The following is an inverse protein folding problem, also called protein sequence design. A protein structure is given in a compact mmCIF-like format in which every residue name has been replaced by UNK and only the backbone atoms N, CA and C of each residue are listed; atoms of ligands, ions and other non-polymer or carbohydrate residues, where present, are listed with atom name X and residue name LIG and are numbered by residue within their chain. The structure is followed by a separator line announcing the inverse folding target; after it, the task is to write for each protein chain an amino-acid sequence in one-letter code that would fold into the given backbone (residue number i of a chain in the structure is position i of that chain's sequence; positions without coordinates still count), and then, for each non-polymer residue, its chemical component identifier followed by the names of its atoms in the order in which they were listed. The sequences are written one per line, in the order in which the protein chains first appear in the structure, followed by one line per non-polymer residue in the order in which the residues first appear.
data_IF_421053269583
#
_entry.id   IF_421053269583
#
_cell.length_a   1.000
_cell.length_b   1.000
_cell.length_c   1.000
_cell.angle_alpha   90.00
_cell.angle_beta   90.00
_cell.angle_gamma   90.00
#
_symmetry.space_group_name_H-M   'P 1'
#
loop_
_entity.id
_entity.type
_entity.pdbx_description
1 polymer ?
#
# COMPACT_ATOMS: atom_id res chain seq x y z
N UNK A 1 -1.19 -18.21 -14.95
CA UNK A 1 -2.31 -18.41 -16.12
C UNK A 1 -3.46 -18.36 -15.16
N UNK A 2 -3.95 -17.62 -16.27
CA UNK A 2 -5.84 -17.29 -15.47
C UNK A 2 -5.36 -16.24 -14.14
N UNK A 3 -4.68 -15.36 -14.21
CA UNK A 3 -4.55 -14.13 -13.82
C UNK A 3 -4.18 -14.09 -12.08
N UNK A 4 -3.73 -15.56 -11.60
CA UNK A 4 -2.89 -15.81 -10.27
C UNK A 4 -1.25 -15.22 -10.59
N UNK A 5 -1.41 -14.65 -9.33
CA UNK A 5 0.15 -14.60 -9.10
C UNK A 5 0.75 -15.91 -9.12
N UNK A 6 2.36 -15.70 -9.54
CA UNK A 6 2.77 -16.85 -10.11
C UNK A 6 3.93 -16.82 -9.03
N UNK A 7 4.86 -17.52 -7.73
CA UNK A 7 5.74 -17.24 -7.07
C UNK A 7 6.86 -17.39 -8.21
N UNK A 8 8.06 -16.76 -7.88
CA UNK A 8 9.01 -16.92 -8.43
C UNK A 8 10.17 -18.58 -8.51
N UNK A 9 11.17 -18.38 -8.47
CA UNK A 9 11.93 -19.68 -8.22
C UNK A 9 12.79 -19.55 -7.04
N UNK A 10 12.91 -18.51 -6.50
CA UNK A 10 13.72 -18.03 -5.15
C UNK A 10 12.83 -18.18 -4.18
N UNK A 11 11.22 -18.05 -4.18
CA UNK A 11 10.24 -18.65 -3.34
C UNK A 11 8.91 -19.33 -3.91
N UNK A 12 9.07 -20.77 -4.59
CA UNK A 12 8.41 -21.34 -4.94
C UNK A 12 7.36 -21.81 -4.18
N UNK A 13 7.34 -21.93 -2.96
CA UNK A 13 6.38 -21.82 -2.34
C UNK A 13 5.93 -21.15 -0.65
N UNK A 14 5.24 -20.24 -1.09
CA UNK A 14 4.76 -19.34 -0.63
C UNK A 14 3.66 -19.54 0.87
N UNK A 15 2.85 -20.58 0.59
CA UNK A 15 2.38 -21.28 1.83
C UNK A 15 3.68 -21.95 2.82
N UNK A 16 4.31 -23.13 2.33
CA UNK A 16 5.63 -23.14 3.07
C UNK A 16 6.13 -22.06 3.70
N UNK A 17 6.96 -21.27 3.18
CA UNK A 17 7.22 -20.10 3.70
C UNK A 17 6.48 -19.62 5.20
N UNK A 18 5.74 -18.95 4.65
CA UNK A 18 4.36 -18.33 5.81
C UNK A 18 4.83 -19.93 6.99
N UNK A 19 4.03 -21.12 6.38
CA UNK A 19 4.06 -21.69 7.78
C UNK A 19 5.40 -21.50 8.77
N UNK A 20 6.55 -21.64 7.78
CA UNK A 20 7.80 -21.42 8.69
C UNK A 20 7.90 -20.24 9.30
N UNK A 21 7.92 -18.86 8.67
CA UNK A 21 7.65 -17.92 9.47
C UNK A 21 7.04 -18.04 11.10
N UNK A 22 5.64 -18.15 10.97
CA UNK A 22 4.71 -18.65 11.76
C UNK A 22 5.29 -19.26 12.64
N UNK A 23 5.54 -20.16 12.45
CA UNK A 23 6.47 -21.34 13.75
C UNK A 23 7.44 -21.00 14.27
N UNK A 24 8.21 -19.71 13.72
CA UNK A 24 9.31 -18.85 14.42
C UNK A 24 8.33 -17.45 15.53
N UNK A 25 6.86 -17.94 15.35
CA UNK A 25 6.33 -16.96 16.15
C UNK A 25 6.01 -15.19 15.61
N UNK A 26 6.42 -15.35 14.15
CA UNK A 26 6.76 -13.84 13.83
C UNK A 26 5.61 -14.11 12.73
N UNK A 27 5.32 -13.10 12.34
CA UNK A 27 4.43 -12.56 10.89
C UNK A 27 4.98 -12.00 9.89
N UNK A 28 4.34 -12.05 8.53
CA UNK A 28 4.89 -12.30 7.48
C UNK A 28 3.72 -11.24 6.36
N UNK A 29 4.58 -10.39 5.93
CA UNK A 29 3.64 -9.54 4.49
C UNK A 29 4.44 -9.82 3.36
N UNK A 30 3.82 -9.25 2.58
CA UNK A 30 4.03 -8.92 0.95
C UNK A 30 3.52 -7.39 0.39
N UNK A 31 4.12 -6.84 -0.53
CA UNK A 31 3.86 -5.94 -1.46
C UNK A 31 3.69 -5.91 -2.60
N UNK A 32 2.71 -5.20 -2.86
CA UNK A 32 2.07 -5.26 -3.98
C UNK A 32 1.71 -3.22 -3.78
N UNK A 33 0.76 -3.81 -5.71
CA UNK A 33 0.36 -2.64 -6.17
C UNK A 33 -0.94 -2.16 -6.63
N UNK A 34 -2.06 -1.08 -6.73
CA UNK A 34 -3.07 -1.33 -7.56
C UNK A 34 -2.85 -1.07 -9.25
N UNK A 35 -1.60 -0.64 -8.96
CA UNK A 35 -1.94 -0.28 -11.11
C UNK A 35 -0.88 -1.81 -11.24
N UNK A 36 -0.63 -1.93 -12.71
CA UNK A 36 -0.24 -2.84 -13.85
C UNK A 36 1.13 -3.75 -13.04
N UNK A 37 2.04 -2.56 -12.21
CA UNK A 37 3.73 -3.02 -12.18
C UNK A 37 3.85 -1.91 -10.47
N UNK A 38 4.35 -3.35 -9.86
CA UNK A 38 4.92 -2.42 -8.46
C UNK A 38 6.33 -1.69 -9.05
N UNK A 39 6.76 -0.55 -7.79
CA UNK A 39 7.84 0.02 -7.94
C UNK A 39 9.26 -0.70 -8.52
N UNK A 40 9.41 -2.02 -7.89
CA UNK A 40 10.31 -3.15 -8.81
C UNK A 40 10.14 -3.58 -9.63
N UNK A 41 9.05 -3.32 -10.60
CA UNK A 41 8.71 -4.18 -11.91
C UNK A 41 8.17 -5.36 -12.22
N UNK A 42 7.86 -5.79 -10.62
CA UNK A 42 7.03 -6.85 -10.73
C UNK A 42 5.65 -6.76 -10.90
N UNK A 43 4.52 -7.70 -11.18
CA UNK A 43 3.59 -7.70 -11.38
C UNK A 43 2.29 -7.43 -10.54
N UNK A 44 1.92 -6.01 -10.80
CA UNK A 44 0.82 -5.05 -9.57
C UNK A 44 -0.91 -5.97 -10.03
N UNK A 45 -0.99 -5.79 -8.94
CA UNK A 45 -2.95 -6.46 -8.70
C UNK A 45 -4.03 -6.02 -9.97
N UNK A 46 -3.72 -4.59 -10.76
CA UNK A 46 -4.57 -4.19 -11.56
C UNK A 46 -5.62 -5.28 -12.42
N UNK A 47 -6.56 -4.78 -12.38
CA UNK A 47 -7.68 -6.20 -12.47
C UNK A 47 -7.54 -7.26 -12.21
N UNK A 48 -6.88 -8.15 -11.17
CA UNK A 48 -6.75 -8.90 -10.51
C UNK A 48 -7.03 -8.93 -8.97
N UNK A 49 -7.54 -7.83 -8.25
CA UNK A 49 -7.03 -7.43 -6.71
C UNK A 49 -7.73 -8.68 -6.10
N UNK A 50 -8.99 -9.22 -6.62
CA UNK A 50 -10.18 -10.48 -5.42
C UNK A 50 -8.93 -11.29 -5.62
N UNK A 51 -8.47 -12.00 -6.59
CA UNK A 51 -7.76 -13.28 -6.66
C UNK A 51 -6.46 -12.83 -6.05
N UNK A 52 -5.71 -11.88 -6.08
CA UNK A 52 -4.76 -11.34 -5.44
C UNK A 52 -4.74 -11.39 -3.99
N UNK A 53 -6.08 -10.99 -3.55
CA UNK A 53 -6.76 -10.91 -2.00
C UNK A 53 -6.41 -12.44 -1.74
N UNK A 54 -7.31 -13.57 -2.35
CA UNK A 54 -8.22 -14.96 -2.32
C UNK A 54 -6.33 -15.48 -1.98
N UNK A 55 -5.63 -15.38 -2.60
CA UNK A 55 -3.83 -15.97 -2.29
C UNK A 55 -3.27 -15.53 -1.39
N UNK A 56 -3.39 -14.02 -1.11
CA UNK A 56 -2.79 -13.98 0.20
C UNK A 56 -3.24 -14.52 1.59
N UNK A 57 -4.84 -14.63 1.23
CA UNK A 57 -5.54 -15.35 2.89
C UNK A 57 -5.10 -16.66 2.85
N UNK A 58 -5.15 -17.65 1.51
CA UNK A 58 -4.54 -18.65 1.26
C UNK A 58 -2.85 -18.83 1.50
N UNK A 59 -1.97 -18.24 1.49
CA UNK A 59 -0.60 -18.41 1.69
C UNK A 59 -0.75 -17.95 3.32
N UNK A 60 -1.62 -17.42 3.74
CA UNK A 60 -1.31 -16.88 4.94
C UNK A 60 -0.93 -15.98 6.15
N UNK A 61 -0.48 -14.97 4.52
CA UNK A 61 -0.01 -13.54 4.55
C UNK A 61 -0.96 -12.54 6.03
N UNK A 62 -0.20 -11.87 6.57
CA UNK A 62 -0.17 -11.18 8.00
C UNK A 62 -0.67 -9.51 7.64
N UNK A 63 0.10 -9.15 6.71
CA UNK A 63 0.72 -7.63 6.38
C UNK A 63 0.43 -7.97 4.52
N UNK A 64 0.04 -6.30 4.28
CA UNK A 64 -0.69 -5.98 2.65
C UNK A 64 0.10 -4.37 2.61
N UNK A 65 1.50 -4.50 2.19
CA UNK A 65 1.73 -3.17 2.07
C UNK A 65 1.39 -2.56 0.46
N UNK A 66 0.42 -1.28 -0.03
CA UNK A 66 -0.21 -1.78 -1.44
C UNK A 66 0.55 -0.27 -1.79
N UNK A 67 1.27 -0.02 -2.62
CA UNK A 67 1.92 1.03 -3.07
C UNK A 67 1.66 1.97 -4.33
N UNK A 68 1.43 2.90 -4.68
CA UNK A 68 0.87 3.85 -5.24
C UNK A 68 1.98 3.59 -7.14
N UNK A 69 2.40 2.32 -7.71
CA UNK A 69 3.34 2.13 -8.23
C UNK A 69 2.67 2.45 -9.46
N UNK A 70 2.74 2.56 -10.75
CA UNK A 70 2.15 2.84 -12.18
C UNK A 70 0.50 3.19 -12.14
N UNK A 71 -0.05 2.98 -11.15
CA UNK A 71 -1.54 3.57 -11.22
C UNK A 71 -1.55 4.78 -11.91
N UNK A 72 -0.99 5.48 -11.82
CA UNK A 72 -1.36 7.37 -12.11
C UNK A 72 -1.55 6.54 -13.78
N UNK A 73 -0.53 6.30 -14.29
CA UNK A 73 -0.90 5.59 -15.93
C UNK A 73 -2.14 4.82 -16.14
N UNK A 74 -2.90 4.23 -15.33
CA UNK A 74 -4.40 3.55 -15.16
C UNK A 74 -5.08 4.78 -15.07
N UNK A 75 -5.10 5.71 -14.18
CA UNK A 75 -6.07 6.67 -13.44
C UNK A 75 -6.22 7.61 -15.18
N UNK A 76 -5.01 8.24 -15.69
CA UNK A 76 -5.32 8.95 -16.90
C UNK A 76 -6.09 7.74 -18.48
N UNK A 77 -6.43 6.74 -17.66
CA UNK A 77 -6.50 6.13 -18.98
C UNK A 77 -8.34 5.57 -19.20
N UNK A 78 -8.72 5.32 -17.53
CA UNK A 78 -9.74 5.20 -17.20
C UNK A 78 -10.81 6.83 -16.52
N UNK A 79 -10.19 7.41 -17.26
CA UNK A 79 -10.64 9.16 -16.34
C UNK A 79 -11.92 9.25 -17.03
N UNK A 80 -12.34 8.76 -18.41
CA UNK A 80 -13.78 8.81 -19.26
C UNK A 80 -14.83 7.88 -18.67
N UNK A 81 -13.96 6.66 -18.04
CA UNK A 81 -15.41 5.72 -17.43
C UNK A 81 -15.37 5.72 -16.13
N UNK A 82 -15.08 6.33 -15.46
CA UNK A 82 -15.11 6.28 -14.34
C UNK A 82 -16.27 7.52 -13.76
N UNK A 83 -17.53 7.11 -12.98
CA UNK A 83 -17.57 8.25 -12.19
C UNK A 83 -17.24 8.99 -11.17
N UNK A 84 -16.25 8.52 -10.41
CA UNK A 84 -15.21 8.94 -9.30
C UNK A 84 -14.28 9.76 -10.00
N UNK A 85 -13.81 9.54 -10.68
CA UNK A 85 -12.44 9.75 -11.95
C UNK A 85 -12.85 11.58 -11.55
N UNK A 86 -11.68 12.20 -11.04
CA UNK A 86 -11.00 13.51 -11.20
C UNK A 86 -9.46 13.59 -11.81
N UNK A 87 -9.37 14.66 -12.29
CA UNK A 87 -8.48 14.58 -13.43
C UNK A 87 -6.56 14.16 -12.62
N UNK A 88 -5.64 14.05 -12.99
CA UNK A 88 -4.48 13.12 -12.36
C UNK A 88 -4.17 14.51 -11.79
N UNK A 89 -4.35 16.12 -12.39
CA UNK A 89 -4.00 17.03 -11.90
C UNK A 89 -4.56 17.59 -10.61
N UNK A 90 -5.98 16.90 -10.42
CA UNK A 90 -6.36 17.51 -9.13
C UNK A 90 -5.91 16.48 -7.73
N UNK A 91 -5.54 15.40 -8.46
CA UNK A 91 -4.87 14.27 -7.27
C UNK A 91 -3.80 15.23 -6.82
N UNK A 92 -2.59 15.54 -7.27
CA UNK A 92 -2.03 16.34 -6.99
C UNK A 92 -2.06 18.30 -6.26
N UNK A 93 -3.25 18.08 -6.31
CA UNK A 93 -3.73 19.85 -6.04
C UNK A 93 -4.57 19.61 -4.22
N UNK A 94 -3.72 18.50 -3.66
CA UNK A 94 -4.46 18.36 -2.18
C UNK A 94 -6.20 18.31 -1.74
N UNK A 95 -6.68 18.23 -2.87
CA UNK A 95 -8.51 18.04 -2.98
C UNK A 95 -8.77 16.89 -2.50
N UNK A 96 -9.93 16.09 -1.97
CA UNK A 96 -10.80 14.96 -1.54
C UNK A 96 -10.65 14.21 -2.78
N UNK A 97 -9.90 14.21 -3.81
CA UNK A 97 -9.80 13.21 -4.99
C UNK A 97 -9.95 11.71 -4.34
N UNK A 98 -11.37 11.74 -4.82
CA UNK A 98 -11.95 10.24 -4.92
C UNK A 98 -11.25 9.04 -5.49
N UNK A 99 -10.71 9.97 -6.75
CA UNK A 99 -10.51 8.75 -7.93
C UNK A 99 -8.76 7.77 -7.02
N UNK A 100 -7.87 8.83 -5.96
CA UNK A 100 -7.01 8.06 -5.38
C UNK A 100 -7.18 6.92 -4.33
N UNK A 101 -8.71 7.02 -3.86
CA UNK A 101 -9.27 6.45 -3.17
C UNK A 101 -9.60 4.79 -3.79
N UNK A 102 -10.06 4.68 -4.62
CA UNK A 102 -10.92 3.72 -5.38
C UNK A 102 -10.12 2.37 -5.45
N UNK A 103 -8.58 2.45 -6.05
CA UNK A 103 -7.87 1.42 -6.02
C UNK A 103 -7.85 0.41 -4.61
N UNK A 104 -7.59 1.41 -3.49
CA UNK A 104 -7.29 1.02 -2.37
C UNK A 104 -8.81 0.32 -1.65
N UNK A 105 -10.06 1.07 -2.02
CA UNK A 105 -11.09 0.65 -1.50
C UNK A 105 -11.24 -0.40 -2.52
N UNK A 106 -10.77 -1.30 -3.69
CA UNK A 106 -10.96 -2.32 -4.27
C UNK A 106 -10.59 -3.42 -3.48
N UNK A 107 -9.23 -3.11 -3.21
CA UNK A 107 -8.32 -3.92 -2.27
C UNK A 107 -9.02 -4.09 -1.06
N UNK A 108 -9.09 -3.28 -0.39
CA UNK A 108 -9.57 -3.59 1.11
C UNK A 108 -11.04 -4.08 1.13
N UNK A 109 -11.64 -4.28 0.32
CA UNK A 109 -12.71 -4.81 0.32
C UNK A 109 -12.76 -6.44 -0.08
N UNK A 110 -11.79 -6.90 -0.89
CA UNK A 110 -11.50 -7.92 -0.93
C UNK A 110 -10.43 -8.12 0.37
N UNK A 111 -9.79 -7.93 1.27
CA UNK A 111 -8.93 -8.19 2.01
C UNK A 111 -10.04 -8.61 3.36
N UNK A 112 -11.20 -7.77 3.85
CA UNK A 112 -11.80 -7.77 4.70
C UNK A 112 -12.77 -9.53 4.30
N UNK A 113 -12.86 -9.99 3.09
CA UNK A 113 -13.57 -11.18 2.92
C UNK A 113 -12.97 -12.21 3.12
N UNK A 114 -11.54 -12.22 3.64
CA UNK A 114 -10.69 -13.13 3.94
C UNK A 114 -10.89 -13.99 5.36
N UNK A 115 -10.69 -14.88 4.87
CA UNK A 115 -11.16 -15.51 6.64
C UNK A 115 -9.86 -15.44 7.56
N UNK A 116 -8.91 -14.72 7.40
CA UNK A 116 -8.08 -14.11 8.58
C UNK A 116 -7.94 -12.68 8.34
N UNK A 117 -7.31 -11.92 9.32
CA UNK A 117 -6.91 -10.70 9.23
C UNK A 117 -5.56 -10.53 8.58
N UNK A 118 -5.54 -9.33 7.76
CA UNK A 118 -4.61 -8.75 6.75
C UNK A 118 -4.72 -7.20 7.42
N UNK A 119 -3.37 -6.87 7.79
CA UNK A 119 -3.18 -5.69 8.54
C UNK A 119 -2.63 -5.13 6.60
N UNK A 120 -3.32 -4.04 6.37
CA UNK A 120 -3.57 -3.17 5.11
C UNK A 120 -2.68 -1.86 5.15
N UNK A 121 -1.64 -1.87 4.77
CA UNK A 121 -0.62 -0.63 4.58
C UNK A 121 -1.53 0.44 3.16
N UNK A 122 -1.82 1.42 3.66
CA UNK A 122 -1.72 2.72 2.04
C UNK A 122 -0.48 3.16 1.83
N UNK A 123 0.54 2.97 0.99
CA UNK A 123 1.57 3.68 0.62
C UNK A 123 1.26 4.56 -0.89
N UNK A 124 0.45 5.64 -0.24
CA UNK A 124 0.48 6.58 -1.46
C UNK A 124 0.97 7.99 -1.14
N UNK A 125 2.12 7.62 -0.45
CA UNK A 125 2.58 9.18 -0.11
C UNK A 125 2.08 10.24 0.50
N UNK A 126 1.27 9.98 1.91
CA UNK A 126 0.26 11.39 1.90
C UNK A 126 -0.80 12.40 0.85
N UNK A 127 -0.39 11.81 -0.29
CA UNK A 127 -1.22 12.23 -1.47
C UNK A 127 -2.81 12.34 -1.20
N UNK A 128 -4.00 13.33 -1.41
CA UNK A 128 -5.37 13.31 -0.57
C UNK A 128 -5.63 13.25 0.39
N UNK A 129 -4.61 14.04 1.63
CA UNK A 129 -4.77 13.79 2.79
C UNK A 129 -5.58 11.95 3.46
N UNK A 130 -4.72 11.34 3.19
CA UNK A 130 -5.17 9.71 3.43
C UNK A 130 -5.17 9.85 4.44
N UNK A 131 -4.59 10.23 5.73
CA UNK A 131 -4.87 9.91 6.96
C UNK A 131 -6.56 10.17 7.44
N UNK A 132 -7.47 11.61 6.36
CA UNK A 132 -8.76 11.96 6.72
C UNK A 132 -9.57 10.53 6.00
N UNK A 133 -9.08 9.60 5.25
CA UNK A 133 -9.82 8.36 4.77
C UNK A 133 -9.75 7.05 4.38
N UNK A 134 -8.19 6.70 5.15
CA UNK A 134 -7.71 5.23 4.96
C UNK A 134 -8.18 4.52 5.49
N UNK A 135 -8.73 5.25 7.01
CA UNK A 135 -9.61 3.71 7.58
C UNK A 135 -10.86 3.26 6.98
N UNK A 136 -11.77 4.16 6.40
CA UNK A 136 -13.24 3.80 5.32
C UNK A 136 -12.50 3.22 3.91
N UNK A 137 -11.76 3.01 3.56
CA UNK A 137 -10.99 1.92 2.53
C UNK A 137 -10.75 0.55 3.27
N UNK A 138 -10.80 0.39 4.81
CA UNK A 138 -10.11 -0.54 5.03
C UNK A 138 -8.52 -0.59 5.81
N UNK A 139 -7.79 0.78 5.47
CA UNK A 139 -6.13 0.64 5.97
C UNK A 139 -6.01 0.59 7.57
N UNK A 140 -5.66 -0.25 8.24
CA UNK A 140 -4.52 0.19 9.56
C UNK A 140 -3.71 1.37 9.65
N UNK A 141 -2.87 0.92 8.38
CA UNK A 141 -1.75 2.34 8.77
C UNK A 141 -1.56 3.16 7.42
N UNK A 142 -0.91 3.92 6.68
CA UNK A 142 -0.92 4.68 5.87
C UNK A 142 0.92 5.71 5.97
N UNK A 143 1.06 5.56 4.48
CA UNK A 143 2.17 6.72 4.46
C UNK A 143 1.73 8.10 4.71
N UNK A 144 2.83 8.71 5.41
CA UNK A 144 1.53 9.83 5.22
C UNK A 144 2.62 11.01 4.26
N UNK A 145 3.83 10.91 4.08
CA UNK A 145 4.65 11.49 2.99
C UNK A 145 5.84 10.90 2.08
N UNK A 146 6.77 11.27 1.13
CA UNK A 146 7.74 10.34 0.47
C UNK A 146 8.16 9.99 1.38
N UNK A 147 9.38 9.21 0.26
CA UNK A 147 9.86 8.38 0.91
C UNK A 147 11.39 9.14 1.47
N UNK A 148 11.70 8.54 2.64
CA UNK A 148 12.72 9.40 3.25
C UNK A 148 14.22 8.98 2.69
N UNK A 149 15.03 9.52 2.36
CA UNK A 149 16.24 10.04 2.27
C UNK A 149 17.11 9.52 3.67
N UNK A 150 18.38 9.65 3.72
CA UNK A 150 19.30 9.50 4.59
C UNK A 150 20.49 11.28 4.52
N UNK A 151 19.32 11.97 4.72
CA UNK A 151 19.55 13.15 4.85
C UNK A 151 18.76 13.87 6.35
N UNK A 152 19.31 14.59 7.05
CA UNK A 152 18.99 15.13 8.07
C UNK A 152 17.92 16.04 8.08
N UNK A 153 17.86 16.94 6.56
CA UNK A 153 16.14 17.61 6.35
C UNK A 153 15.58 16.85 6.16
N UNK A 154 15.27 15.05 5.20
CA UNK A 154 14.31 14.51 5.07
C UNK A 154 13.67 13.77 6.26
N UNK A 155 14.92 13.30 7.18
CA UNK A 155 14.13 12.98 8.37
C UNK A 155 13.55 13.85 9.43
N UNK A 156 14.29 15.00 9.57
CA UNK A 156 13.54 16.34 10.36
C UNK A 156 12.02 16.36 9.40
N UNK A 157 12.58 16.74 8.59
CA UNK A 157 11.30 17.50 7.66
C UNK A 157 9.90 16.16 7.71
N UNK A 158 10.43 15.31 7.38
CA UNK A 158 9.22 14.05 7.51
C UNK A 158 8.52 14.22 8.98
N UNK A 159 9.67 13.84 10.09
CA UNK A 159 9.51 13.74 11.56
C UNK A 159 8.47 14.96 12.02
N UNK A 160 8.99 15.81 11.48
CA UNK A 160 8.16 17.48 12.01
C UNK A 160 6.76 17.87 11.19
N UNK A 161 6.59 17.30 9.99
CA UNK A 161 5.30 17.20 9.31
C UNK A 161 4.14 16.54 9.57
N UNK A 162 4.19 15.06 10.57
CA UNK A 162 3.47 14.66 11.14
C UNK A 162 2.47 14.88 12.25
N UNK A 163 2.61 16.61 12.76
CA UNK A 163 1.77 16.87 13.45
C UNK A 163 0.60 17.34 12.63
N UNK A 164 0.31 17.26 11.46
CA UNK A 164 -0.99 17.12 10.17
C UNK A 164 -1.74 16.34 10.43
N UNK A 165 -1.14 15.39 10.71
CA UNK A 165 -2.03 13.82 10.27
C UNK A 165 -2.72 13.47 12.11
N UNK A 166 -1.88 14.00 13.47
CA UNK A 166 -1.68 13.44 14.36
C UNK A 166 -2.73 13.69 14.88
N UNK A 167 -4.04 13.84 14.58
CA UNK A 167 -5.56 14.18 15.08
C UNK A 167 -6.32 12.93 14.30
N UNK A 168 -5.47 12.15 13.38
CA UNK A 168 -6.41 10.72 12.60
C UNK A 168 -5.18 9.46 13.53
N UNK A 169 -4.43 9.87 14.11
CA UNK A 169 -3.97 8.51 14.44
C UNK A 169 -4.55 7.65 15.83
N UNK A 170 -5.00 6.38 15.90
CA UNK A 170 -5.92 6.27 16.95
C UNK A 170 -5.61 4.37 17.08
N UNK A 171 -5.84 3.81 18.21
CA UNK A 171 -5.78 2.24 17.59
C UNK A 171 -6.48 1.73 16.75
N UNK A 172 -5.57 0.76 16.34
CA UNK A 172 -6.16 0.49 14.67
C UNK A 172 -6.11 0.84 13.64
N UNK A 173 -5.55 2.24 13.85
CA UNK A 173 -5.19 3.34 12.65
C UNK A 173 -4.01 3.99 12.30
N UNK A 174 -2.89 3.89 11.84
CA UNK A 174 -1.48 4.51 12.30
C UNK A 174 -1.04 5.60 11.32
N UNK A 175 -0.26 6.39 11.55
CA UNK A 175 0.32 7.05 10.83
C UNK A 175 1.68 6.33 10.62
N UNK A 176 2.49 6.46 9.16
CA UNK A 176 3.64 5.94 8.72
C UNK A 176 4.21 7.02 7.97
N UNK A 177 5.41 6.87 8.66
CA UNK A 177 6.31 8.48 8.50
C UNK A 177 7.14 7.63 7.44
N UNK A 178 7.30 6.51 7.15
CA UNK A 178 8.32 5.67 6.54
C UNK A 178 9.13 4.71 7.27
N UNK A 179 10.47 4.52 6.90
CA UNK A 179 11.32 3.87 7.68
C UNK A 179 12.26 4.75 8.64
N UNK A 180 12.80 4.36 9.89
CA UNK A 180 13.99 5.13 10.53
C UNK A 180 14.97 4.35 9.26
N UNK A 181 15.94 5.23 9.25
CA UNK A 181 17.01 5.21 8.56
C UNK A 181 18.70 4.71 9.23
N UNK A 182 18.20 4.37 10.77
CA UNK A 182 19.01 4.42 11.63
C UNK A 182 20.39 3.36 11.18
N UNK A 183 21.83 4.48 11.20
CA UNK A 183 23.00 3.50 10.70
C UNK A 183 22.99 2.80 9.07
N UNK A 184 22.39 3.81 8.45
CA UNK A 184 22.54 3.34 7.10
C UNK A 184 22.61 4.78 6.27
N UNK A 185 23.87 4.95 5.43
CA UNK A 185 24.40 5.92 4.82
C UNK A 185 24.69 5.91 3.41
N UNK A 186 24.08 6.60 2.54
CA UNK A 186 24.07 6.80 1.48
C UNK A 186 21.84 6.20 0.83
N UNK A 187 21.07 5.89 1.87
CA UNK A 187 20.12 5.76 1.16
C UNK A 187 19.26 6.59 0.95
N UNK A 188 19.03 6.34 -0.72
CA UNK A 188 17.90 6.73 -1.31
C UNK A 188 18.77 8.54 -2.38
N UNK A 189 19.93 8.31 -2.13
CA UNK A 189 20.81 9.04 -2.44
C UNK A 189 21.42 8.37 -4.10
#
# INVERSE_FOLDING_TARGET
DQGNIIPNAQFPDMKGLTDYIHSLGLKVGIYSSPGPWTCGGCVGSYGYEKQDADMYGEWGLDYLKYDWCSYGGVLDRDLDKDPYSVSSLAFQGGGESIAGRKPFKIMGDYLRQQPRDIVYNLCQYGMGDVWKWGDAVGGQCWRTTNDITDTWESVKGIALSQDRAAAWAKPGNWNDPDMLVPGIVGWGN
#
